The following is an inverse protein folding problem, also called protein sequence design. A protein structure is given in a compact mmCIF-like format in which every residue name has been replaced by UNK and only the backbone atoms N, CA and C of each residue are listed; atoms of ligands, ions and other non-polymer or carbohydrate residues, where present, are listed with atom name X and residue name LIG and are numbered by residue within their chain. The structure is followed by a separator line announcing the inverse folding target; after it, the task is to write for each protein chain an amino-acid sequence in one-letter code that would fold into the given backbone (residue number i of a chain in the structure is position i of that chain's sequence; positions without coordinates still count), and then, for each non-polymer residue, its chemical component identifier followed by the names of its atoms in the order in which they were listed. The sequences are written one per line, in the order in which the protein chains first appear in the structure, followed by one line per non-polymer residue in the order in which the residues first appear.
data_IF_592208315271
#
_entry.id   IF_592208315271
#
_cell.length_a   1.000
_cell.length_b   1.000
_cell.length_c   1.000
_cell.angle_alpha   90.00
_cell.angle_beta   90.00
_cell.angle_gamma   90.00
#
_symmetry.space_group_name_H-M   'P 1'
#
loop_
_entity.id
_entity.type
_entity.pdbx_description
1 polymer ?
#
# COMPACT_ATOMS: atom_id res chain seq x y z
N UNK A 1 21.16 -22.67 50.54
CA UNK A 1 19.94 -22.35 50.07
C UNK A 1 19.94 -21.59 48.49
N UNK A 2 19.97 -22.18 47.42
CA UNK A 2 20.13 -21.79 46.36
C UNK A 2 18.96 -20.54 45.68
N UNK A 3 19.05 -19.84 45.32
CA UNK A 3 18.38 -18.51 44.92
C UNK A 3 18.01 -18.72 43.59
N UNK A 4 16.96 -19.52 43.01
CA UNK A 4 16.87 -19.88 41.50
C UNK A 4 16.75 -18.09 40.97
N UNK A 5 17.22 -17.64 40.32
CA UNK A 5 16.70 -16.62 39.68
C UNK A 5 16.06 -16.83 38.14
N UNK A 6 14.92 -16.52 38.75
CA UNK A 6 14.26 -16.72 37.58
C UNK A 6 14.01 -15.87 36.29
N UNK A 7 14.92 -15.24 35.02
CA UNK A 7 15.17 -14.24 33.94
C UNK A 7 13.61 -14.34 33.46
N UNK A 8 12.63 -13.48 33.86
CA UNK A 8 11.72 -14.00 32.95
C UNK A 8 11.62 -12.78 31.53
N UNK A 9 12.18 -13.48 30.66
CA UNK A 9 12.93 -13.08 29.41
C UNK A 9 10.95 -12.34 28.78
N UNK A 10 10.90 -11.13 28.92
CA UNK A 10 9.88 -10.49 28.57
C UNK A 10 9.63 -10.63 27.00
N UNK A 11 9.84 -11.09 26.31
CA UNK A 11 9.94 -10.46 24.30
C UNK A 11 8.81 -9.84 24.00
N UNK A 12 9.01 -8.43 24.15
CA UNK A 12 8.34 -7.59 23.49
C UNK A 12 8.41 -7.55 22.04
N UNK A 13 7.19 -8.39 21.63
CA UNK A 13 6.72 -8.36 20.54
C UNK A 13 6.52 -7.02 19.67
N UNK A 14 7.57 -6.83 19.26
CA UNK A 14 7.09 -5.19 18.81
C UNK A 14 6.47 -5.38 17.44
N UNK A 15 5.53 -5.47 17.75
CA UNK A 15 4.34 -5.25 16.49
C UNK A 15 4.61 -4.05 15.65
N UNK A 16 5.41 -4.43 14.42
CA UNK A 16 5.69 -3.09 13.87
C UNK A 16 4.30 -2.66 13.06
N UNK A 17 3.72 -1.84 14.16
CA UNK A 17 2.49 -0.73 13.13
C UNK A 17 3.24 0.09 12.16
N UNK A 18 2.72 -0.18 10.54
CA UNK A 18 3.13 0.76 9.59
C UNK A 18 2.62 1.84 9.93
N UNK A 19 3.61 2.60 10.48
CA UNK A 19 3.27 4.41 10.63
C UNK A 19 3.39 4.75 9.69
N UNK A 20 1.91 5.86 9.08
CA UNK A 20 2.30 6.93 8.48
C UNK A 20 3.31 8.00 8.50
N UNK A 21 4.14 7.93 8.02
CA UNK A 21 5.41 9.44 7.63
C UNK A 21 4.96 10.46 7.24
N UNK A 22 5.28 11.93 7.47
CA UNK A 22 5.02 12.78 6.39
C UNK A 22 6.50 12.88 5.60
N UNK A 23 6.14 13.14 4.18
CA UNK A 23 7.35 13.42 2.92
C UNK A 23 6.67 14.96 2.74
N UNK A 24 7.83 15.49 2.24
CA UNK A 24 7.43 16.37 1.14
C UNK A 24 7.52 16.35 -0.24
N UNK A 25 6.90 17.06 -0.81
CA UNK A 25 7.47 17.03 -2.33
C UNK A 25 8.61 17.96 -2.59
N UNK A 26 9.17 17.86 -3.64
CA UNK A 26 10.79 18.21 -4.63
C UNK A 26 10.10 19.21 -5.64
N UNK A 27 10.74 20.05 -5.64
CA UNK A 27 10.66 21.11 -6.74
C UNK A 27 11.34 20.53 -8.02
N UNK A 28 11.50 21.28 -9.21
CA UNK A 28 12.25 20.74 -10.74
C UNK A 28 13.87 20.87 -9.96
N UNK A 29 14.12 21.43 -9.09
CA UNK A 29 15.73 21.65 -8.44
C UNK A 29 16.05 20.60 -7.43
N UNK A 30 15.19 20.26 -7.11
CA UNK A 30 15.29 19.00 -5.97
C UNK A 30 14.64 19.43 -4.53
N UNK A 31 15.20 20.80 -4.09
CA UNK A 31 14.80 21.23 -3.24
C UNK A 31 13.29 20.93 -2.97
N UNK A 32 13.06 20.43 -1.10
CA UNK A 32 12.33 20.34 -0.45
C UNK A 32 10.96 21.63 -0.46
N UNK A 33 9.38 21.42 -0.90
CA UNK A 33 8.85 22.48 -1.15
C UNK A 33 7.78 22.47 0.27
N UNK A 34 7.19 23.39 0.48
CA UNK A 34 5.86 23.10 1.43
C UNK A 34 4.90 22.31 1.50
N UNK A 35 4.86 21.82 0.93
CA UNK A 35 3.44 20.58 0.27
C UNK A 35 3.90 19.57 1.08
N UNK A 36 3.24 18.78 1.42
CA UNK A 36 3.36 17.59 1.99
C UNK A 36 2.64 16.60 2.00
N UNK A 37 2.44 15.49 1.94
CA UNK A 37 2.30 14.18 1.78
C UNK A 37 2.34 12.98 2.83
N UNK A 38 1.12 12.40 3.38
CA UNK A 38 1.53 11.17 4.01
C UNK A 38 1.93 9.78 3.66
N UNK A 39 3.06 8.95 4.06
CA UNK A 39 3.27 7.88 3.25
C UNK A 39 3.53 7.02 4.16
N UNK A 40 3.66 5.66 3.67
CA UNK A 40 4.05 4.49 4.29
C UNK A 40 4.64 3.27 3.48
N UNK A 41 5.57 2.64 4.02
CA UNK A 41 5.71 1.15 2.95
C UNK A 41 5.47 -0.07 3.15
N UNK A 42 4.88 -0.67 2.47
CA UNK A 42 3.87 -2.00 3.13
C UNK A 42 4.77 -2.68 2.42
N UNK A 43 5.04 -4.10 3.47
CA UNK A 43 5.29 -5.57 2.58
C UNK A 43 3.98 -6.19 2.27
N UNK A 44 4.45 -6.67 0.78
CA UNK A 44 3.44 -8.14 0.63
C UNK A 44 3.63 -8.76 -0.64
N UNK A 45 2.99 -9.09 -1.45
CA UNK A 45 3.51 -10.77 -2.11
C UNK A 45 2.92 -10.19 -3.87
N UNK A 46 3.56 -10.04 -4.65
CA UNK A 46 2.89 -10.43 -6.09
C UNK A 46 3.04 -12.08 -6.56
N UNK A 47 2.50 -12.21 -8.02
CA UNK A 47 2.10 -13.00 -8.21
C UNK A 47 2.02 -13.01 -10.26
N UNK A 48 2.29 -13.73 -11.20
CA UNK A 48 2.66 -13.52 -12.18
C UNK A 48 2.63 -15.29 -13.00
N UNK A 49 2.44 -15.13 -14.36
CA UNK A 49 3.14 -16.06 -14.99
C UNK A 49 4.55 -16.85 -14.44
N UNK A 50 5.41 -16.29 -14.24
CA UNK A 50 6.73 -16.45 -13.98
C UNK A 50 7.37 -16.30 -12.76
N UNK A 51 5.85 -16.02 -11.35
CA UNK A 51 6.43 -16.31 -9.89
C UNK A 51 4.93 -16.53 -9.19
N UNK A 52 4.89 -17.13 -7.79
CA UNK A 52 4.12 -17.08 -7.35
C UNK A 52 3.84 -16.66 -5.85
N UNK A 53 3.75 -15.46 -5.49
CA UNK A 53 3.76 -15.11 -3.83
C UNK A 53 5.44 -14.70 -3.67
N UNK A 54 5.96 -14.17 -4.45
CA UNK A 54 7.02 -13.41 -4.07
C UNK A 54 6.98 -11.67 -3.69
N UNK A 55 8.07 -11.28 -2.94
CA UNK A 55 7.89 -10.24 -2.33
C UNK A 55 8.26 -9.00 -3.15
N UNK A 56 7.07 -8.06 -2.50
CA UNK A 56 6.75 -7.02 -3.11
C UNK A 56 6.59 -5.65 -2.14
N UNK A 57 7.01 -4.70 -2.65
CA UNK A 57 7.26 -3.35 -1.42
C UNK A 57 5.83 -2.64 -2.01
N UNK A 58 4.97 -1.93 -1.19
CA UNK A 58 3.80 -1.12 -1.82
C UNK A 58 4.44 0.42 -0.98
N UNK A 59 4.64 1.51 -2.06
CA UNK A 59 5.03 2.48 -1.56
C UNK A 59 3.40 3.58 -1.37
N UNK A 60 2.89 3.78 -0.52
CA UNK A 60 1.54 4.33 -0.19
C UNK A 60 1.80 5.61 -0.15
N UNK A 61 1.10 6.68 -0.81
CA UNK A 61 0.83 8.09 -0.75
C UNK A 61 -0.29 8.30 -0.41
N UNK A 62 -0.15 9.57 0.14
CA UNK A 62 -2.09 9.89 0.41
C UNK A 62 -2.07 12.21 0.79
N UNK A 63 -2.06 12.27 -0.33
CA UNK A 63 -2.29 14.16 -0.42
C UNK A 63 -3.61 14.75 0.30
N UNK A 64 -3.81 14.86 1.30
CA UNK A 64 -5.13 15.34 1.74
C UNK A 64 -5.73 16.77 1.47
N UNK A 65 -5.44 17.38 0.98
CA UNK A 65 -4.87 18.63 0.35
C UNK A 65 -6.03 18.66 -1.02
N UNK A 66 -5.37 17.53 -1.95
CA UNK A 66 -5.41 17.28 -3.01
C UNK A 66 -7.05 16.00 -2.95
N UNK A 67 -7.03 15.49 -1.95
CA UNK A 67 -8.32 14.42 -1.93
C UNK A 67 -7.43 12.67 -2.67
N UNK A 68 -6.01 13.02 -3.07
CA UNK A 68 -5.93 11.97 -3.84
C UNK A 68 -4.99 10.83 -2.70
N UNK A 69 -5.42 9.62 -3.38
CA UNK A 69 -4.15 8.67 -2.40
C UNK A 69 -3.69 7.83 -3.44
N UNK A 70 -2.26 7.44 -3.65
CA UNK A 70 -1.88 6.71 -4.90
C UNK A 70 -0.84 6.17 -4.12
N UNK A 71 -0.77 4.51 -5.06
CA UNK A 71 0.03 3.45 -4.78
C UNK A 71 0.87 3.39 -5.89
N UNK A 72 1.93 2.93 -5.24
CA UNK A 72 3.58 3.00 -6.29
C UNK A 72 4.12 1.12 -5.94
N UNK A 73 4.17 0.37 -6.87
CA UNK A 73 4.51 -1.05 -6.87
C UNK A 73 5.68 -1.35 -6.86
N UNK A 74 6.69 -2.09 -6.07
CA UNK A 74 7.72 -2.14 -6.18
C UNK A 74 8.31 -4.16 -5.83
N UNK A 75 7.73 -4.72 -7.27
CA UNK A 75 8.04 -6.13 -7.26
C UNK A 75 9.85 -6.35 -7.01
N UNK A 76 9.77 -7.27 -6.46
CA UNK A 76 11.13 -8.12 -6.08
C UNK A 76 11.90 -7.04 -5.08
N UNK A 77 11.51 -6.19 -4.40
CA UNK A 77 12.22 -5.26 -3.93
C UNK A 77 13.07 -4.31 -4.81
N UNK A 78 12.64 -4.29 -6.01
CA UNK A 78 13.43 -3.32 -6.80
C UNK A 78 13.23 -2.17 -6.59
N UNK A 79 14.52 -1.03 -7.43
CA UNK A 79 14.60 -0.06 -6.94
C UNK A 79 13.45 1.02 -8.09
N UNK A 80 13.37 0.20 -9.13
CA UNK A 80 12.14 0.49 -9.82
C UNK A 80 10.98 0.05 -9.66
N UNK A 81 9.90 1.19 -9.83
CA UNK A 81 8.82 0.87 -9.46
C UNK A 81 7.99 -0.08 -11.19
N UNK A 82 7.03 -1.01 -11.05
CA UNK A 82 5.84 -1.49 -11.62
C UNK A 82 5.77 -0.09 -13.16
N UNK A 83 5.20 -1.26 -13.76
CA UNK A 83 5.16 0.06 -14.90
C UNK A 83 3.37 -0.68 -15.25
N UNK A 84 2.47 0.40 -15.07
CA UNK A 84 1.26 -0.19 -15.62
C UNK A 84 0.81 0.70 -16.92
N UNK A 85 0.45 0.11 -17.79
CA UNK A 85 -0.28 0.93 -19.20
C UNK A 85 -1.04 2.65 -18.26
N UNK A 86 -0.74 3.44 -19.37
CA UNK A 86 -1.35 4.50 -18.60
C UNK A 86 -3.35 4.46 -18.88
N UNK A 87 -3.60 5.57 -18.35
CA UNK A 87 -5.28 5.74 -18.60
C UNK A 87 -5.89 4.29 -18.44
N UNK A 88 -5.56 3.71 -17.88
CA UNK A 88 -5.92 2.43 -17.25
C UNK A 88 -6.96 2.82 -16.52
N UNK A 89 -8.04 1.56 -16.19
CA UNK A 89 -8.71 1.34 -14.75
C UNK A 89 -8.62 0.12 -14.13
N UNK A 90 -8.69 -0.26 -13.06
CA UNK A 90 -8.12 -1.25 -12.41
C UNK A 90 -9.16 -1.74 -10.92
N UNK A 91 -9.69 -2.64 -11.27
CA UNK A 91 -10.56 -2.82 -9.69
C UNK A 91 -9.60 -3.64 -8.40
N UNK A 92 -9.16 -2.62 -7.78
CA UNK A 92 -8.58 -2.42 -6.34
C UNK A 92 -10.05 -3.26 -5.54
N UNK A 93 -10.05 -4.40 -4.71
CA UNK A 93 -10.13 -5.20 -3.74
C UNK A 93 -9.67 -4.52 -2.04
N UNK A 94 -10.76 -4.51 -1.44
CA UNK A 94 -10.36 -4.07 -0.41
C UNK A 94 -11.42 -4.79 0.72
N UNK A 95 -10.72 -5.83 1.22
CA UNK A 95 -11.28 -6.59 2.59
C UNK A 95 -11.02 -5.64 4.06
N UNK A 96 -12.32 -5.23 4.46
CA UNK A 96 -12.55 -4.64 5.97
C UNK A 96 -12.13 -5.50 6.97
N UNK A 97 -11.75 -4.68 8.38
CA UNK A 97 -11.43 -5.73 9.52
C UNK A 97 -12.71 -6.71 9.47
N UNK A 98 -13.77 -5.93 9.76
CA UNK A 98 -15.54 -6.75 9.53
C UNK A 98 -15.54 -8.16 8.75
N UNK A 99 -14.53 -8.15 7.25
CA UNK A 99 -14.52 -8.82 6.80
C UNK A 99 -15.42 -8.96 4.97
N UNK A 100 -16.05 -7.69 5.11
CA UNK A 100 -16.72 -6.78 3.97
C UNK A 100 -15.88 -7.06 3.10
N UNK A 101 -16.14 -7.19 1.87
CA UNK A 101 -15.33 -7.16 0.64
C UNK A 101 -15.65 -5.74 -0.38
N UNK A 102 -15.23 -4.94 -0.16
CA UNK A 102 -15.56 -3.32 -1.31
C UNK A 102 -14.57 -3.74 -2.14
N UNK A 103 -15.06 -3.14 -3.61
CA UNK A 103 -14.27 -3.19 -4.52
C UNK A 103 -14.65 -1.87 -5.26
N UNK A 104 -13.04 -0.96 -5.23
CA UNK A 104 -13.35 0.36 -5.90
C UNK A 104 -12.29 0.23 -7.26
N UNK A 105 -12.99 1.13 -8.39
CA UNK A 105 -12.07 1.44 -9.55
C UNK A 105 -11.04 2.21 -8.91
N UNK A 106 -9.93 2.58 -9.73
CA UNK A 106 -8.73 3.11 -9.42
C UNK A 106 -7.99 3.33 -11.09
N UNK A 107 -7.17 5.01 -11.37
CA UNK A 107 -6.97 5.36 -11.97
C UNK A 107 -5.43 4.57 -12.27
N UNK A 108 -4.91 4.26 -13.37
CA UNK A 108 -3.29 3.80 -13.93
C UNK A 108 -2.36 5.00 -14.59
N UNK A 109 -1.98 5.85 -14.22
CA UNK A 109 -0.83 6.71 -14.57
C UNK A 109 0.46 6.18 -14.17
N UNK A 110 1.40 7.08 -14.74
CA UNK A 110 3.06 7.15 -14.26
C UNK A 110 3.68 5.89 -13.64
N UNK A 111 3.08 4.69 -14.38
CA UNK A 111 2.81 3.60 -13.17
C UNK A 111 2.85 3.15 -11.75
N UNK A 112 1.63 4.09 -11.16
CA UNK A 112 1.15 4.32 -10.26
C UNK A 112 -0.59 4.18 -9.98
N UNK A 113 -1.23 3.72 -9.21
CA UNK A 113 -2.28 2.96 -9.36
C UNK A 113 -3.03 4.47 -7.89
N UNK A 114 -4.14 5.32 -9.02
CA UNK A 114 -4.57 6.14 -8.58
C UNK A 114 -5.75 5.97 -7.40
N UNK A 115 -6.78 7.16 -5.89
CA UNK A 115 -7.86 6.81 -6.43
C UNK A 115 -7.88 8.52 -6.35
N UNK A 116 -8.54 9.54 -7.13
CA UNK A 116 -9.07 10.44 -6.91
C UNK A 116 -10.66 10.87 -7.15
N UNK A 117 -10.97 11.72 -6.52
CA UNK A 117 -12.54 12.23 -6.85
C UNK A 117 -13.64 11.28 -5.94
N UNK A 118 -14.01 10.73 -6.52
CA UNK A 118 -15.43 9.43 -6.31
C UNK A 118 -14.77 8.77 -5.57
N UNK A 119 -13.57 7.83 -6.52
CA UNK A 119 -13.01 6.72 -5.45
C UNK A 119 -12.01 7.00 -4.60
N UNK A 120 -11.36 8.24 -4.42
CA UNK A 120 -10.64 8.89 -3.05
C UNK A 120 -12.14 8.86 -2.02
N UNK A 121 -12.88 9.53 -2.23
CA UNK A 121 -14.24 9.58 -0.82
C UNK A 121 -14.56 7.96 -0.39
N UNK A 122 -14.70 7.34 -1.82
CA UNK A 122 -15.09 5.91 -1.62
C UNK A 122 -14.33 5.03 -0.93
N UNK A 123 -12.99 5.14 -0.96
CA UNK A 123 -11.94 4.57 -0.33
C UNK A 123 -11.68 5.06 1.31
N UNK A 124 -11.76 6.28 1.68
CA UNK A 124 -11.95 6.93 3.11
C UNK A 124 -12.84 6.66 3.63
N UNK A 125 -14.31 6.27 3.03
CA UNK A 125 -15.61 5.76 3.26
C UNK A 125 -15.17 4.13 4.14
N UNK A 126 -14.54 3.43 3.00
CA UNK A 126 -14.21 2.02 3.04
C UNK A 126 -13.02 2.28 4.19
N UNK A 127 -12.08 3.32 4.98
CA UNK A 127 -11.33 2.59 5.31
C UNK A 127 -11.42 3.87 7.42
N UNK A 128 -12.99 3.11 7.35
CA UNK A 128 -13.22 4.60 8.72
C UNK A 128 -13.22 3.28 9.83
N UNK A 129 -13.17 2.16 9.77
CA UNK A 129 -12.78 1.07 10.57
C UNK A 129 -11.62 0.75 11.09
N UNK A 130 -11.07 0.91 12.83
CA UNK A 130 -9.61 0.26 12.85
C UNK A 130 -9.33 -1.08 13.03
N UNK A 131 -8.27 -1.57 12.63
CA UNK A 131 -7.67 -2.51 12.37
C UNK A 131 -7.11 -3.12 10.68
N UNK A 132 -6.63 -4.55 10.78
CA UNK A 132 -6.02 -4.80 9.20
C UNK A 132 -6.76 -4.41 8.40
N UNK A 133 -6.77 -4.10 7.16
CA UNK A 133 -7.03 -4.47 5.78
C UNK A 133 -6.28 -4.92 5.15
N UNK A 134 -7.08 -5.98 4.06
CA UNK A 134 -6.61 -6.99 3.05
C UNK A 134 -6.35 -5.81 1.79
N UNK A 135 -6.14 -5.89 0.84
CA UNK A 135 -6.01 -5.38 -0.30
C UNK A 135 -5.51 -6.46 -0.93
N UNK A 136 -6.19 -6.11 -2.82
CA UNK A 136 -5.44 -7.06 -3.91
C UNK A 136 -6.04 -6.64 -4.58
N UNK A 137 -5.11 -6.78 -5.74
CA UNK A 137 -5.47 -5.74 -7.18
C UNK A 137 -5.08 -7.01 -8.36
N UNK A 138 -5.61 -7.13 -9.55
CA UNK A 138 -5.01 -7.84 -10.49
C UNK A 138 -5.02 -6.78 -11.59
N UNK A 139 -3.99 -6.95 -12.13
CA UNK A 139 -3.63 -6.32 -13.61
C UNK A 139 -3.84 -7.69 -14.34
N UNK A 140 -4.16 -7.23 -15.82
CA UNK A 140 -4.06 -8.03 -16.96
C UNK A 140 -4.21 -7.29 -17.99
N UNK A 141 -3.61 -7.32 -18.78
CA UNK A 141 -3.26 -6.82 -20.41
C UNK A 141 -3.26 -8.35 -21.61
N UNK A 142 -3.08 -8.31 -22.46
CA UNK A 142 -3.80 -9.25 -23.46
C UNK A 142 -2.36 -10.68 -23.07
N UNK A 143 -1.34 -10.35 -22.55
CA UNK A 143 0.00 -11.38 -22.63
C UNK A 143 -0.22 -11.36 -21.14
N UNK A 144 0.01 -10.97 -20.17
CA UNK A 144 0.05 -11.28 -18.84
C UNK A 144 -1.13 -10.66 -17.89
N UNK A 145 -0.95 -11.42 -16.82
CA UNK A 145 -1.72 -11.66 -15.56
C UNK A 145 -0.98 -11.70 -14.63
N UNK A 146 -1.00 -10.13 -13.95
CA UNK A 146 -0.04 -9.87 -12.47
C UNK A 146 -1.19 -10.20 -11.19
N UNK A 147 -1.04 -10.50 -10.27
CA UNK A 147 -1.94 -10.41 -8.89
C UNK A 147 -1.14 -9.53 -7.89
N UNK A 148 -1.22 -8.90 -7.33
CA UNK A 148 -0.80 -7.90 -6.39
C UNK A 148 -1.28 -7.57 -4.81
N UNK A 149 -0.82 -8.47 -3.96
CA UNK A 149 -1.98 -8.12 -2.37
C UNK A 149 -0.76 -7.47 -0.97
N UNK A 150 -1.21 -7.04 -0.35
CA UNK A 150 -0.53 -6.35 1.14
C UNK A 150 -1.50 -6.10 1.95
N UNK A 151 -1.02 -6.03 3.23
CA UNK A 151 -1.93 -5.72 4.03
C UNK A 151 -1.42 -4.30 4.94
N UNK A 152 -2.39 -3.58 5.71
CA UNK A 152 -1.89 -2.11 6.35
C UNK A 152 -3.27 -1.97 7.42
N UNK A 153 -2.78 -1.72 8.86
CA UNK A 153 -3.38 -0.93 9.65
C UNK A 153 -3.52 -0.07 9.22
N UNK A 154 -5.09 0.51 9.75
CA UNK A 154 -5.55 2.31 9.90
C UNK A 154 -5.93 2.43 11.49
#
# INVERSE_FOLDING_TARGET
MKQLFLFASMMLSVTAYSQWEIGNYVDEFGEKTEERFLHQTVSGTFSNSATNNSKCAYFIEHNKDEEVLAISIYPYGRKSKESFYDDTFQDVKIKKPSGEVVTIEAFCFDGMIYFSEEEYVQLMNTLKEKGEYKVSMKYKTDYTQSSYRFKFNN
#
